data_IF_276013725738
#
_entry.id   IF_276013725738
#
_cell.length_a   1.000
_cell.length_b   1.000
_cell.length_c   1.000
_cell.angle_alpha   90.00
_cell.angle_beta   90.00
_cell.angle_gamma   90.00
#
_symmetry.space_group_name_H-M   'P 1'
#
loop_
_entity.id
_entity.type
_entity.pdbx_description
1 polymer ?
#
# COMPACT_ATOMS: atom_id res chain seq x y z
N UNK A 1 18.31 -46.51 -3.51
CA UNK A 1 17.02 -46.13 -3.35
C UNK A 1 16.86 -45.10 -2.35
N UNK A 2 18.29 -44.18 -1.61
CA UNK A 2 18.79 -43.73 -0.35
C UNK A 2 18.63 -42.41 -0.85
N UNK A 3 19.84 -42.03 -1.68
CA UNK A 3 20.10 -41.11 -1.62
C UNK A 3 19.21 -40.09 -3.61
N UNK A 4 18.55 -40.76 -3.60
CA UNK A 4 17.77 -40.32 -4.75
C UNK A 4 16.36 -39.39 -4.10
N UNK A 5 16.01 -40.01 -3.21
CA UNK A 5 14.89 -39.97 -1.94
C UNK A 5 15.23 -38.79 -1.35
N UNK A 6 16.26 -38.63 -0.55
CA UNK A 6 16.92 -37.86 0.20
C UNK A 6 17.17 -36.32 -0.70
N UNK A 7 17.24 -36.19 -1.63
CA UNK A 7 17.48 -35.05 -2.69
C UNK A 7 16.24 -35.02 -2.87
N UNK A 8 15.28 -35.34 -3.66
CA UNK A 8 14.01 -35.52 -3.62
C UNK A 8 13.05 -34.55 -2.32
N UNK A 9 13.27 -35.22 -1.59
CA UNK A 9 12.92 -34.63 -0.07
C UNK A 9 13.27 -33.13 0.47
N UNK A 10 14.77 -32.98 0.13
CA UNK A 10 15.29 -31.66 0.28
C UNK A 10 14.78 -30.66 -0.61
N UNK A 11 14.99 -31.03 -2.07
CA UNK A 11 14.50 -29.97 -2.95
C UNK A 11 12.53 -30.00 -2.65
N UNK A 12 12.13 -31.05 -2.19
CA UNK A 12 10.33 -30.61 -2.12
C UNK A 12 10.39 -29.69 -0.71
N UNK A 13 10.86 -29.81 0.19
CA UNK A 13 10.86 -29.20 1.78
C UNK A 13 11.77 -27.43 1.25
N UNK A 14 12.62 -27.25 -0.05
CA UNK A 14 13.42 -26.08 -0.17
C UNK A 14 12.21 -25.35 -0.97
N UNK A 15 11.45 -26.16 -1.85
CA UNK A 15 10.56 -25.23 -3.11
C UNK A 15 9.44 -24.84 -2.20
N UNK A 16 8.74 -25.29 -1.06
CA UNK A 16 8.11 -24.47 -0.38
C UNK A 16 8.10 -23.20 0.43
N UNK A 17 9.49 -23.34 0.96
CA UNK A 17 10.43 -22.32 1.97
C UNK A 17 9.78 -20.44 1.55
N UNK A 18 9.47 -20.29 0.23
CA UNK A 18 8.98 -19.38 -0.06
C UNK A 18 7.60 -18.80 0.71
N UNK A 19 6.70 -19.78 1.20
CA UNK A 19 5.97 -19.86 1.98
C UNK A 19 6.21 -18.92 3.13
N UNK A 20 7.05 -19.20 3.58
CA UNK A 20 7.57 -18.74 4.95
C UNK A 20 8.03 -17.10 4.93
N UNK A 21 8.42 -16.87 3.34
CA UNK A 21 8.84 -15.19 2.94
C UNK A 21 7.20 -14.61 3.18
N UNK A 22 6.84 -15.23 2.27
CA UNK A 22 5.45 -14.78 2.04
C UNK A 22 4.50 -14.55 3.37
N UNK A 23 4.36 -15.17 4.21
CA UNK A 23 3.66 -15.21 5.51
C UNK A 23 4.95 -13.63 6.25
N UNK A 24 6.16 -13.75 5.76
CA UNK A 24 6.96 -12.23 6.70
C UNK A 24 6.02 -10.74 5.50
N UNK A 25 5.37 -10.73 4.26
CA UNK A 25 5.69 -9.87 3.33
C UNK A 25 3.75 -9.80 4.27
N UNK A 26 3.03 -11.01 4.24
CA UNK A 26 1.71 -10.51 4.88
C UNK A 26 1.43 -10.25 6.53
N UNK A 27 2.56 -10.30 7.00
CA UNK A 27 2.75 -9.90 8.40
C UNK A 27 3.01 -8.60 8.22
N UNK A 28 3.79 -8.12 7.69
CA UNK A 28 4.29 -6.32 7.31
C UNK A 28 3.05 -5.93 6.87
N UNK A 29 2.71 -6.03 5.64
CA UNK A 29 1.62 -5.51 5.46
C UNK A 29 0.09 -5.71 5.78
N UNK A 30 0.15 -6.87 6.87
CA UNK A 30 -1.35 -6.53 7.72
C UNK A 30 -0.95 -5.26 8.65
N UNK A 31 -0.10 -4.99 9.14
CA UNK A 31 0.59 -4.15 9.90
C UNK A 31 0.41 -2.40 9.74
N UNK A 32 0.72 -2.33 8.15
CA UNK A 32 0.59 -1.45 6.84
C UNK A 32 -0.72 -1.09 7.32
N UNK A 33 -1.67 -1.98 7.60
CA UNK A 33 -3.14 -1.03 6.99
C UNK A 33 -4.06 -1.46 8.42
N UNK A 34 -3.69 -2.42 9.25
CA UNK A 34 -4.92 -2.22 10.59
C UNK A 34 -4.74 -1.17 11.45
N UNK A 35 -4.20 0.31 11.06
CA UNK A 35 -4.44 1.04 11.62
C UNK A 35 -5.30 2.04 11.11
N UNK A 36 -5.84 1.47 10.12
CA UNK A 36 -6.40 2.51 9.07
C UNK A 36 -8.16 2.62 9.31
N UNK A 37 -8.56 1.26 9.47
CA UNK A 37 -10.25 1.77 10.62
C UNK A 37 -9.85 2.24 11.75
N UNK A 38 -9.13 2.27 12.48
CA UNK A 38 -9.00 2.53 13.88
C UNK A 38 -8.82 4.03 13.89
N UNK A 39 -8.78 4.60 12.59
CA UNK A 39 -8.23 6.09 12.72
C UNK A 39 -9.55 7.08 13.72
N UNK A 40 -10.67 6.00 13.19
CA UNK A 40 -12.12 6.66 13.39
C UNK A 40 -12.16 6.62 15.17
N UNK A 41 -11.62 5.32 15.55
CA UNK A 41 -11.32 5.39 17.21
C UNK A 41 -10.74 5.70 17.49
N UNK A 42 -9.83 6.14 17.35
CA UNK A 42 -8.43 7.32 18.07
C UNK A 42 -9.39 8.80 17.47
N UNK A 43 -9.87 9.27 16.83
CA UNK A 43 -10.29 10.49 16.96
C UNK A 43 -11.72 10.47 17.77
N UNK A 44 -12.40 9.51 17.68
CA UNK A 44 -13.96 9.44 18.57
C UNK A 44 -13.54 9.41 20.16
N UNK A 45 -12.63 8.01 20.33
CA UNK A 45 -12.27 7.41 21.59
C UNK A 45 -11.07 8.80 21.95
N UNK A 46 -10.56 8.52 21.51
CA UNK A 46 -9.26 9.31 22.11
C UNK A 46 -9.14 10.96 22.09
N UNK A 47 -9.87 11.82 21.17
CA UNK A 47 -9.76 13.04 21.48
C UNK A 47 -9.23 13.43 20.27
N UNK A 48 -8.27 12.94 19.70
CA UNK A 48 -7.57 13.53 18.81
C UNK A 48 -8.15 14.45 17.68
N UNK A 49 -7.73 15.31 16.80
CA UNK A 49 -8.22 16.23 15.94
C UNK A 49 -8.25 15.12 14.61
N UNK A 50 -9.37 15.57 13.49
CA UNK A 50 -8.96 14.91 12.64
C UNK A 50 -7.50 15.02 11.43
N UNK A 51 -6.60 16.41 11.77
CA UNK A 51 -5.58 16.59 11.15
C UNK A 51 -4.50 15.52 11.79
N UNK A 52 -4.51 15.20 13.16
CA UNK A 52 -3.45 14.61 14.02
C UNK A 52 -3.51 13.44 13.68
N UNK A 53 -4.80 12.90 13.63
CA UNK A 53 -5.44 11.09 13.10
C UNK A 53 -4.80 11.19 11.60
N UNK A 54 -4.49 12.24 10.53
CA UNK A 54 -4.62 11.74 9.44
C UNK A 54 -2.96 12.03 9.17
N UNK A 55 -2.38 12.88 9.84
CA UNK A 55 -0.59 12.87 9.70
C UNK A 55 -0.20 11.47 10.39
N UNK A 56 -0.81 10.67 10.99
CA UNK A 56 -0.62 9.61 11.81
C UNK A 56 -0.56 8.26 10.23
N UNK A 57 -1.28 8.75 9.36
CA UNK A 57 -1.14 7.57 8.43
C UNK A 57 -0.31 8.52 6.99
N UNK A 58 0.44 9.75 7.54
CA UNK A 58 1.11 10.25 6.56
C UNK A 58 2.22 9.65 7.30
N UNK A 59 2.04 9.35 8.84
CA UNK A 59 3.65 9.39 8.97
C UNK A 59 4.52 8.16 8.72
N UNK A 60 3.41 6.96 8.41
CA UNK A 60 4.01 5.64 7.63
C UNK A 60 4.48 5.55 6.66
N UNK A 61 4.79 6.75 6.04
CA UNK A 61 5.18 7.07 4.35
C UNK A 61 6.34 7.10 4.55
N UNK A 62 6.72 7.75 5.65
CA UNK A 62 7.92 8.46 6.02
C UNK A 62 9.06 7.25 6.75
N UNK A 63 8.38 6.19 6.76
CA UNK A 63 9.45 4.81 7.07
C UNK A 63 9.33 4.23 5.54
N UNK A 64 8.20 4.39 4.92
CA UNK A 64 7.79 3.11 3.62
C UNK A 64 8.89 3.48 2.62
N UNK A 65 9.05 4.98 2.45
CA UNK A 65 10.05 5.57 1.22
C UNK A 65 11.45 5.25 1.06
N UNK A 66 12.15 5.41 2.61
CA UNK A 66 13.49 5.43 2.77
C UNK A 66 13.69 4.02 2.74
N UNK A 67 13.18 3.38 3.59
CA UNK A 67 13.32 1.59 3.62
C UNK A 67 13.24 1.10 2.08
N UNK A 68 12.22 1.52 1.08
CA UNK A 68 11.99 0.74 -0.08
C UNK A 68 13.44 1.46 -0.97
N UNK A 69 13.74 2.28 -0.93
CA UNK A 69 14.46 2.93 -2.10
C UNK A 69 15.89 2.68 -1.42
N UNK A 70 16.23 2.52 -0.17
CA UNK A 70 17.62 2.01 0.64
C UNK A 70 17.87 0.37 0.56
N UNK A 71 16.78 -0.59 1.19
CA UNK A 71 16.51 -1.72 1.16
C UNK A 71 16.98 -2.71 0.42
N UNK A 72 16.26 -2.15 -0.67
CA UNK A 72 16.00 -2.60 -2.60
C UNK A 72 17.76 -2.51 -2.47
N UNK A 73 18.29 -1.93 -3.27
CA UNK A 73 19.81 -1.99 -3.54
C UNK A 73 20.56 -2.38 -2.18
N UNK A 74 20.37 -2.26 -1.05
CA UNK A 74 21.01 -2.79 -0.18
C UNK A 74 21.34 -4.63 0.14
N UNK A 75 19.79 -5.15 0.03
CA UNK A 75 19.81 -6.56 -0.73
C UNK A 75 20.46 -7.23 -1.77
N UNK A 76 20.57 -6.22 -2.56
CA UNK A 76 21.31 -7.01 -3.75
C UNK A 76 22.63 -6.59 -3.42
N UNK A 77 23.03 -6.54 -2.28
CA UNK A 77 24.36 -6.42 -1.89
C UNK A 77 24.97 -7.44 -1.04
N UNK A 78 23.55 -7.02 0.18
CA UNK A 78 24.42 -8.12 1.55
C UNK A 78 23.69 -9.51 1.48
N UNK A 79 22.54 -9.74 0.65
CA UNK A 79 21.69 -10.98 0.40
C UNK A 79 20.23 -10.06 1.24
N UNK A 80 19.65 -11.24 0.76
CA UNK A 80 17.46 -10.91 0.81
C UNK A 80 18.06 -11.09 2.46
N UNK A 81 18.38 -12.13 2.95
CA UNK A 81 17.77 -12.72 4.34
C UNK A 81 18.38 -11.69 5.38
N UNK A 82 19.06 -11.11 5.17
CA UNK A 82 19.47 -10.43 6.39
C UNK A 82 18.76 -9.13 6.53
N UNK A 83 18.41 -8.19 5.29
CA UNK A 83 17.33 -7.08 4.60
C UNK A 83 16.09 -7.58 5.58
N UNK A 84 15.56 -8.74 4.85
CA UNK A 84 14.25 -9.18 5.23
C UNK A 84 13.66 -9.35 6.13
N UNK A 85 14.98 -10.55 7.19
CA UNK A 85 14.57 -11.00 8.68
C UNK A 85 14.18 -9.94 9.31
N UNK A 86 14.44 -9.20 9.17
CA UNK A 86 14.59 -8.33 10.89
C UNK A 86 12.87 -7.31 10.53
N UNK A 87 12.19 -7.36 9.62
CA UNK A 87 11.21 -6.63 9.05
C UNK A 87 9.65 -7.01 9.83
N UNK A 88 9.60 -8.39 10.25
CA UNK A 88 8.29 -8.84 10.88
C UNK A 88 8.74 -8.49 12.45
N UNK A 89 10.45 -7.94 12.84
CA UNK A 89 10.24 -8.14 14.34
C UNK A 89 9.92 -6.17 14.55
N UNK A 90 10.58 -5.53 13.49
CA UNK A 90 10.27 -3.82 13.35
C UNK A 90 8.83 -4.09 13.43
N UNK A 91 7.70 -4.32 12.29
CA UNK A 91 6.74 -4.18 12.36
C UNK A 91 5.56 -4.64 13.99
N UNK A 92 6.34 -5.95 14.48
CA UNK A 92 5.85 -5.97 16.11
C UNK A 92 5.79 -4.94 17.22
N UNK A 93 7.47 -4.21 16.77
CA UNK A 93 7.79 -3.64 17.72
C UNK A 93 7.11 -1.94 17.31
N UNK A 94 6.49 -1.95 16.37
CA UNK A 94 5.49 -0.54 15.78
C UNK A 94 4.22 -0.69 16.37
N UNK A 95 3.32 -2.46 16.53
CA UNK A 95 2.41 -2.47 16.66
C UNK A 95 2.17 -2.54 18.87
N UNK A 96 3.38 -2.83 19.27
CA UNK A 96 3.49 -2.75 20.54
C UNK A 96 3.79 -1.20 20.66
N UNK A 97 4.15 -0.49 20.16
CA UNK A 97 4.49 1.06 20.41
C UNK A 97 3.54 2.11 20.54
N UNK A 98 2.47 1.46 19.63
CA UNK A 98 1.00 2.13 19.03
C UNK A 98 0.01 1.49 20.16
N UNK A 99 0.36 0.32 20.87
CA UNK A 99 -0.80 -0.54 21.63
C UNK A 99 -0.50 0.18 23.17
N UNK A 100 1.13 0.61 23.56
CA UNK A 100 1.14 0.83 24.86
C UNK A 100 1.09 2.61 25.25
N UNK A 101 0.82 3.17 23.84
CA UNK A 101 0.37 4.94 24.05
C UNK A 101 -0.66 4.95 23.20
N UNK A 102 -2.04 4.90 23.21
CA UNK A 102 -3.04 5.19 23.01
C UNK A 102 -3.09 6.09 22.73
N UNK A 103 -3.18 7.13 23.62
CA UNK A 103 -3.09 8.33 24.05
C UNK A 103 -2.05 10.01 23.82
N UNK A 104 -1.18 8.67 23.33
CA UNK A 104 0.56 9.72 22.95
C UNK A 104 0.76 9.40 21.79
N UNK A 105 0.46 10.94 21.30
CA UNK A 105 0.76 10.89 19.82
C UNK A 105 1.99 10.75 19.31
N UNK A 106 2.80 11.01 20.00
CA UNK A 106 4.62 10.53 19.58
C UNK A 106 4.41 9.04 19.54
N UNK A 107 4.15 8.35 19.85
CA UNK A 107 3.70 6.74 20.50
C UNK A 107 3.61 6.47 18.91
N UNK A 108 2.35 6.82 18.68
CA UNK A 108 1.28 6.24 17.57
C UNK A 108 2.31 6.74 16.41
N UNK A 109 2.55 8.07 15.74
CA UNK A 109 3.72 8.21 15.05
C UNK A 109 5.02 7.55 14.73
N UNK A 110 5.71 7.37 15.42
CA UNK A 110 6.36 6.66 15.72
C UNK A 110 6.09 5.39 15.48
N UNK A 111 5.29 4.70 16.26
CA UNK A 111 5.11 3.79 15.35
C UNK A 111 4.29 3.13 14.60
N UNK A 112 3.71 3.95 13.81
CA UNK A 112 3.81 4.29 12.19
C UNK A 112 5.06 4.33 11.27
N UNK A 113 5.76 5.04 11.72
CA UNK A 113 6.67 5.45 11.14
C UNK A 113 7.57 3.59 11.37
N UNK A 114 7.65 2.87 12.11
CA UNK A 114 7.91 1.34 12.48
C UNK A 114 7.49 0.37 11.16
N UNK A 115 5.97 0.27 11.74
CA UNK A 115 5.39 0.18 10.15
C UNK A 115 5.55 0.09 8.96
N UNK A 116 5.68 1.31 8.91
CA UNK A 116 6.26 1.90 7.34
C UNK A 116 7.23 1.27 6.90
N UNK A 117 8.62 1.49 7.54
CA UNK A 117 9.93 0.80 7.82
C UNK A 117 9.84 -0.99 7.61
N UNK A 118 8.95 -1.71 8.03
CA UNK A 118 8.54 -3.07 7.90
C UNK A 118 7.86 -3.03 6.49
N UNK A 119 6.72 -2.53 6.16
CA UNK A 119 6.52 -2.77 4.99
C UNK A 119 7.57 -2.07 3.91
N UNK A 120 8.41 -1.24 4.06
CA UNK A 120 9.13 -0.71 2.88
C UNK A 120 9.97 -2.08 2.62
N UNK A 121 10.82 -2.39 3.23
CA UNK A 121 11.47 -3.57 3.38
C UNK A 121 10.81 -4.77 2.94
N UNK A 122 9.78 -5.13 2.99
CA UNK A 122 8.80 -6.26 2.65
C UNK A 122 8.57 -6.21 1.25
N UNK A 123 8.30 -4.94 0.81
CA UNK A 123 7.90 -4.53 -0.29
C UNK A 123 9.40 -4.50 -1.66
N UNK A 124 10.64 -4.07 -0.64
CA UNK A 124 11.86 -3.82 -2.10
C UNK A 124 12.52 -5.32 -1.93
N UNK A 125 12.28 -6.24 -0.81
CA UNK A 125 12.87 -7.27 -0.77
C UNK A 125 12.07 -8.24 -0.78
N UNK A 126 11.07 -8.40 -0.50
CA UNK A 126 10.46 -10.07 0.12
C UNK A 126 9.91 -10.50 -1.56
N UNK A 127 9.36 -9.35 -2.48
CA UNK A 127 9.10 -10.12 -3.49
C UNK A 127 9.70 -10.60 -4.41
N UNK A 128 11.24 -10.00 -4.36
CA UNK A 128 12.63 -10.53 -5.11
C UNK A 128 12.56 -12.04 -4.44
N UNK A 129 12.80 -12.02 -2.73
CA UNK A 129 12.97 -13.31 -2.60
C UNK A 129 12.09 -14.16 -2.53
N UNK A 130 11.20 -14.44 -2.51
CA UNK A 130 9.38 -15.19 -3.00
C UNK A 130 9.54 -15.56 -4.04
N UNK A 131 9.92 -14.58 -5.86
CA UNK A 131 10.29 -14.73 -6.67
C UNK A 131 11.40 -15.72 -7.06
N UNK A 132 12.27 -15.79 -6.20
CA UNK A 132 13.85 -16.34 -6.45
C UNK A 132 13.40 -17.81 -5.74
N UNK A 133 12.75 -17.74 -4.35
CA UNK A 133 12.91 -18.92 -4.01
C UNK A 133 11.78 -19.92 -4.78
N UNK A 134 10.68 -19.41 -5.34
CA UNK A 134 9.66 -19.85 -6.39
C UNK A 134 10.11 -20.34 -7.44
N UNK A 135 11.23 -20.03 -7.60
CA UNK A 135 12.29 -20.50 -8.98
C UNK A 135 12.70 -21.69 -8.90
N UNK A 136 12.87 -22.17 -7.56
CA UNK A 136 13.40 -23.79 -7.43
C UNK A 136 12.06 -24.57 -7.09
N UNK A 137 10.58 -24.54 -7.28
CA UNK A 137 9.49 -25.24 -7.30
C UNK A 137 9.63 -25.36 -9.19
N UNK A 138 9.83 -26.49 -8.86
CA UNK A 138 9.56 -27.42 -10.49
C UNK A 138 8.27 -27.45 -10.64
N UNK A 139 7.33 -27.33 -10.00
CA UNK A 139 6.10 -27.46 -10.33
C UNK A 139 5.20 -25.82 -10.64
N UNK A 140 6.38 -24.76 -10.50
CA UNK A 140 5.55 -23.63 -10.60
C UNK A 140 5.39 -22.78 -12.07
N UNK A 141 4.14 -22.36 -12.38
CA UNK A 141 4.13 -21.76 -13.77
C UNK A 141 4.64 -20.71 -13.50
N UNK A 142 4.96 -20.26 -15.04
CA UNK A 142 5.80 -18.89 -15.17
C UNK A 142 4.94 -17.80 -14.20
N UNK A 143 5.80 -16.83 -13.85
CA UNK A 143 5.19 -15.64 -13.14
C UNK A 143 4.34 -15.87 -11.64
N UNK A 144 4.65 -17.33 -11.59
CA UNK A 144 3.66 -17.82 -9.67
C UNK A 144 4.85 -17.47 -8.79
N UNK A 145 5.58 -16.67 -8.71
CA UNK A 145 6.92 -15.66 -7.51
C UNK A 145 5.87 -14.58 -7.55
N UNK A 146 6.09 -13.78 -8.54
CA UNK A 146 5.49 -12.51 -8.72
C UNK A 146 4.38 -12.29 -8.08
N UNK A 147 3.09 -13.24 -8.67
CA UNK A 147 1.84 -13.33 -7.71
C UNK A 147 1.82 -14.18 -6.78
N UNK A 148 2.80 -14.78 -6.07
CA UNK A 148 2.59 -15.30 -4.72
C UNK A 148 2.95 -14.03 -3.85
N UNK A 149 4.21 -12.98 -4.36
CA UNK A 149 4.44 -12.21 -3.91
C UNK A 149 3.39 -10.93 -3.62
N UNK A 150 2.39 -10.57 -4.46
CA UNK A 150 1.35 -9.84 -4.56
C UNK A 150 -0.10 -10.61 -3.67
N UNK A 151 -0.33 -11.77 -3.55
CA UNK A 151 -1.40 -12.31 -3.33
C UNK A 151 -0.76 -12.16 -1.26
N UNK A 152 0.03 -12.47 -1.23
CA UNK A 152 1.19 -11.94 0.18
C UNK A 152 0.38 -10.68 0.93
N UNK A 153 0.92 -9.36 -0.03
CA UNK A 153 1.02 -8.17 0.23
C UNK A 153 -0.89 -7.86 0.51
N UNK A 154 -1.71 -8.29 -0.90
CA UNK A 154 -2.70 -7.53 -1.23
C UNK A 154 -3.68 -8.45 0.50
N UNK A 155 -3.54 -9.84 0.31
CA UNK A 155 -4.07 -10.28 1.76
C UNK A 155 -3.74 -9.83 3.00
N UNK A 156 -2.71 -9.27 3.52
CA UNK A 156 -2.21 -8.57 4.33
C UNK A 156 -2.56 -7.35 4.83
N UNK A 157 -2.93 -6.56 3.49
CA UNK A 157 -3.69 -5.25 3.47
C UNK A 157 -5.19 -5.53 4.05
N UNK A 158 -6.01 -6.41 2.97
CA UNK A 158 -7.37 -6.55 3.44
C UNK A 158 -7.74 -6.96 4.87
N UNK A 159 -7.17 -8.17 5.00
CA UNK A 159 -7.34 -8.89 6.01
C UNK A 159 -6.66 -8.32 7.77
N UNK A 160 -5.62 -7.58 7.27
CA UNK A 160 -5.61 -6.44 8.43
C UNK A 160 -6.33 -5.53 8.93
N UNK A 161 -6.83 -4.91 7.53
CA UNK A 161 -7.78 -2.99 7.95
C UNK A 161 -9.10 -4.10 8.47
N UNK A 162 -9.66 -5.55 7.72
CA UNK A 162 -11.00 -5.77 7.84
C UNK A 162 -11.11 -6.82 9.60
N UNK A 163 -9.82 -7.71 9.76
CA UNK A 163 -9.94 -8.21 11.63
C UNK A 163 -9.61 -7.05 12.57
N UNK A 164 -8.28 -6.05 12.53
CA UNK A 164 -8.68 -4.57 12.87
C UNK A 164 -9.57 -4.16 13.63
N UNK A 165 -10.33 -3.84 12.48
CA UNK A 165 -11.93 -3.20 12.83
C UNK A 165 -13.07 -3.95 13.05
N UNK A 166 -13.00 -5.43 12.71
CA UNK A 166 -13.23 -6.09 13.60
C UNK A 166 -13.47 -6.22 15.12
N UNK A 167 -12.14 -6.52 15.18
CA UNK A 167 -11.76 -6.62 16.52
C UNK A 167 -11.79 -5.17 17.74
N UNK A 168 -11.56 -3.72 17.39
CA UNK A 168 -11.44 -2.70 17.43
C UNK A 168 -13.22 -2.78 17.99
N UNK A 169 -13.78 -3.21 17.22
CA UNK A 169 -15.70 -2.77 17.22
C UNK A 169 -16.23 -3.34 18.16
N UNK A 170 -16.16 -4.58 18.44
CA UNK A 170 -16.59 -5.85 18.94
C UNK A 170 -15.87 -6.57 19.94
N UNK A 171 -14.69 -6.57 19.95
CA UNK A 171 -13.56 -6.85 21.15
C UNK A 171 -13.33 -6.28 22.18
N UNK A 172 -12.76 -6.77 23.51
CA UNK A 172 -12.94 -6.43 24.32
C UNK A 172 -11.09 -5.69 24.07
N UNK A 173 -11.28 -4.64 24.66
CA UNK A 173 -9.50 -3.80 24.83
C UNK A 173 -9.22 -3.48 22.72
N UNK A 174 -10.32 -2.64 22.20
CA UNK A 174 -10.12 -2.16 21.03
C UNK A 174 -8.69 -1.35 21.10
N UNK A 175 -8.13 -0.88 21.55
CA UNK A 175 -7.13 -0.33 21.51
C UNK A 175 -5.77 -1.33 21.53
N UNK A 176 -6.05 -2.28 21.66
CA UNK A 176 -4.70 -3.67 21.86
C UNK A 176 -4.94 -4.86 21.60
N UNK A 177 -6.40 -5.27 21.62
CA UNK A 177 -6.22 -6.63 20.61
C UNK A 177 -6.11 -6.47 19.41
N UNK A 178 -6.19 -5.75 18.04
CA UNK A 178 -6.07 -5.74 17.04
C UNK A 178 -4.39 -5.78 16.66
N UNK A 179 -3.69 -4.84 17.72
CA UNK A 179 -2.40 -5.30 17.25
C UNK A 179 -1.38 -5.95 18.34
N UNK A 180 -2.14 -6.63 19.25
CA UNK A 180 -1.17 -7.89 19.93
C UNK A 180 -1.83 -9.02 18.87
N UNK A 181 -2.92 -9.20 18.51
CA UNK A 181 -2.86 -10.57 17.27
C UNK A 181 -1.80 -10.04 16.03
N UNK A 182 -1.75 -8.57 15.57
CA UNK A 182 -0.83 -8.69 15.01
C UNK A 182 0.87 -8.82 14.97
N UNK A 183 1.15 -8.77 16.42
CA UNK A 183 2.17 -9.14 17.03
C UNK A 183 2.53 -10.68 16.89
N UNK A 184 1.60 -11.43 17.50
CA UNK A 184 1.84 -12.74 17.17
C UNK A 184 1.92 -13.23 15.63
N UNK A 185 1.44 -12.51 15.02
CA UNK A 185 1.71 -12.85 13.23
C UNK A 185 3.14 -13.21 13.29
N UNK A 186 3.50 -11.53 13.17
CA UNK A 186 4.61 -11.06 13.42
C UNK A 186 5.93 -11.90 13.85
N UNK A 187 5.35 -12.29 15.11
CA UNK A 187 6.13 -13.05 15.95
C UNK A 187 6.23 -14.47 15.16
N UNK A 188 5.67 -15.21 14.92
CA UNK A 188 5.46 -16.39 13.93
C UNK A 188 6.27 -16.50 12.44
N UNK A 189 5.91 -15.34 11.48
CA UNK A 189 6.76 -14.72 10.29
C UNK A 189 8.00 -14.84 11.01
N UNK A 190 8.30 -14.24 11.48
CA UNK A 190 9.98 -13.72 11.75
C UNK A 190 10.72 -15.52 12.26
N UNK A 191 10.41 -16.44 13.51
CA UNK A 191 10.69 -17.41 13.20
C UNK A 191 10.62 -18.76 12.46
N UNK A 192 9.62 -18.25 11.38
CA UNK A 192 9.42 -19.14 10.49
C UNK A 192 10.72 -19.15 9.54
N UNK A 193 10.79 -17.53 8.64
CA UNK A 193 11.69 -16.82 8.00
C UNK A 193 13.41 -17.73 8.41
N UNK A 194 13.46 -17.62 9.89
CA UNK A 194 15.09 -18.19 10.56
C UNK A 194 15.37 -19.50 9.36
N UNK A 195 14.52 -20.14 8.90
CA UNK A 195 14.76 -21.67 8.32
C UNK A 195 15.08 -21.25 7.26
N UNK A 196 14.83 -19.96 6.46
CA UNK A 196 14.58 -20.15 4.60
C UNK A 196 16.33 -19.41 4.73
N UNK A 197 16.91 -20.50 3.62
CA UNK A 197 18.02 -19.87 3.35
C UNK A 197 18.33 -18.65 2.30
N UNK A 198 19.42 -18.11 2.24
CA UNK A 198 19.63 -17.01 1.81
C UNK A 198 20.12 -17.74 0.03
N UNK A 199 19.17 -16.57 -0.83
CA UNK A 199 19.23 -17.12 -2.25
C UNK A 199 20.16 -16.18 -3.24
N UNK A 200 20.81 -15.13 -2.75
CA UNK A 200 21.96 -14.09 -3.51
C UNK A 200 23.08 -13.92 -2.26
N UNK A 201 24.24 -14.55 -3.30
CA UNK A 201 25.46 -15.03 -2.34
C UNK A 201 26.21 -13.38 -2.45
N UNK A 202 26.98 -13.02 -1.87
CA UNK A 202 27.49 -12.06 -1.44
C UNK A 202 28.63 -11.76 -3.15
N UNK A 203 29.48 -12.19 -3.02
CA UNK A 203 30.28 -12.89 -3.83
C UNK A 203 29.71 -11.93 -5.97
N UNK A 204 28.70 -12.47 -5.98
CA UNK A 204 28.42 -11.55 -6.60
C UNK A 204 28.10 -9.54 -7.36
N UNK A 205 28.66 -9.19 -6.21
CA UNK A 205 28.81 -7.69 -5.88
C UNK A 205 30.53 -7.33 -6.27
N UNK A 206 31.17 -7.98 -6.04
CA UNK A 206 32.81 -7.41 -6.24
C UNK A 206 32.69 -6.71 -7.82
N UNK A 207 32.55 -5.60 -7.68
CA UNK A 207 32.44 -4.63 -8.86
C UNK A 207 31.98 -3.51 -8.84
N UNK A 208 30.87 -3.63 -7.57
CA UNK A 208 29.57 -2.52 -8.10
C UNK A 208 30.39 -1.23 -7.40
N UNK A 209 29.49 0.06 -8.19
CA UNK A 209 29.56 1.59 -7.55
C UNK A 209 28.87 1.41 -6.55
N UNK A 210 29.00 2.60 -6.37
CA UNK A 210 28.87 3.39 -4.93
C UNK A 210 27.43 3.13 -4.86
N UNK A 211 27.02 2.81 -3.35
CA UNK A 211 25.07 3.27 -3.16
C UNK A 211 24.47 4.24 -3.89
N UNK A 212 25.35 5.57 -3.72
CA UNK A 212 24.72 6.63 -4.57
C UNK A 212 24.37 6.37 -6.00
N UNK A 213 25.55 5.68 -6.84
CA UNK A 213 24.86 5.16 -8.09
C UNK A 213 24.06 4.54 -8.38
N UNK A 214 23.38 3.56 -7.37
CA UNK A 214 22.88 2.63 -7.37
C UNK A 214 21.38 3.42 -7.18
N UNK A 215 20.99 4.69 -6.91
CA UNK A 215 20.35 5.18 -6.56
C UNK A 215 20.06 6.25 -7.88
N UNK A 216 20.65 6.40 -8.02
CA UNK A 216 20.58 7.58 -9.69
C UNK A 216 19.85 6.23 -10.97
N UNK A 217 18.40 6.78 -11.31
CA UNK A 217 17.77 6.34 -11.77
C UNK A 217 17.22 6.59 -13.42
N UNK A 218 18.49 7.12 -14.33
CA UNK A 218 18.24 7.89 -15.32
C UNK A 218 16.17 7.39 -16.23
N UNK A 219 16.01 6.26 -15.79
CA UNK A 219 14.85 6.11 -16.69
C UNK A 219 13.65 6.91 -15.78
N UNK A 220 14.15 7.61 -14.69
CA UNK A 220 12.85 8.36 -13.95
C UNK A 220 13.10 9.91 -15.28
N UNK A 221 13.51 10.32 -15.74
CA UNK A 221 13.79 11.55 -16.41
C UNK A 221 13.20 11.27 -17.91
N UNK A 222 12.86 9.97 -18.04
CA UNK A 222 11.89 9.26 -19.56
C UNK A 222 10.49 10.49 -19.71
N UNK A 223 10.59 11.09 -20.74
CA UNK A 223 9.48 11.85 -21.07
C UNK A 223 8.23 11.12 -20.69
N UNK A 224 7.85 9.86 -20.86
CA UNK A 224 6.92 8.59 -20.90
C UNK A 224 6.76 8.96 -18.88
N UNK A 225 7.51 8.64 -18.30
CA UNK A 225 7.33 8.63 -17.04
C UNK A 225 6.92 10.36 -16.32
N UNK A 226 7.68 11.45 -17.30
CA UNK A 226 6.89 12.66 -16.69
C UNK A 226 5.65 13.40 -16.61
N UNK A 227 5.29 12.47 -18.11
CA UNK A 227 3.71 12.70 -18.31
C UNK A 227 2.93 12.27 -18.45
N UNK A 228 3.19 11.08 -18.10
CA UNK A 228 2.28 9.82 -18.27
C UNK A 228 2.01 9.08 -16.95
N UNK A 229 3.30 8.72 -16.16
CA UNK A 229 3.66 8.20 -14.71
C UNK A 229 3.26 9.27 -13.78
N UNK A 230 4.01 10.42 -13.44
CA UNK A 230 4.03 11.10 -12.63
C UNK A 230 2.48 11.92 -12.65
N UNK A 231 1.57 12.45 -13.39
CA UNK A 231 0.59 12.51 -13.14
C UNK A 231 -0.35 12.07 -12.84
N UNK A 232 -0.13 10.28 -13.08
CA UNK A 232 -1.29 9.07 -12.27
C UNK A 232 -0.66 8.89 -11.05
N UNK A 233 0.30 8.99 -10.44
CA UNK A 233 0.91 7.79 -9.66
C UNK A 233 0.19 8.75 -8.40
N UNK A 234 0.37 10.01 -7.98
CA UNK A 234 -0.08 10.20 -6.50
C UNK A 234 -1.94 10.09 -6.21
N UNK A 235 -2.70 10.05 -7.17
CA UNK A 235 -3.52 9.41 -7.42
C UNK A 235 -3.54 7.90 -7.02
N UNK A 236 -3.43 7.52 -6.66
CA UNK A 236 -3.22 5.98 -6.26
C UNK A 236 -3.44 5.45 -5.03
N UNK A 237 -2.64 6.17 -4.27
CA UNK A 237 -3.41 6.43 -2.43
C UNK A 237 -4.04 7.66 -2.20
N UNK A 238 -4.14 8.61 -3.42
CA UNK A 238 -4.58 9.58 -2.72
C UNK A 238 -6.19 9.43 -2.82
N UNK A 239 -6.29 9.22 -3.72
CA UNK A 239 -7.79 8.02 -3.86
C UNK A 239 -8.63 7.19 -3.25
N UNK A 240 -7.72 6.41 -2.54
CA UNK A 240 -7.43 4.91 -1.62
C UNK A 240 -7.71 5.61 -0.21
N UNK A 241 -6.68 6.24 0.04
CA UNK A 241 -6.84 7.39 1.42
C UNK A 241 -8.09 8.33 1.76
N UNK A 242 -8.94 8.96 0.46
CA UNK A 242 -10.09 9.61 0.62
C UNK A 242 -11.36 8.07 1.02
N UNK A 243 -11.21 7.09 0.26
CA UNK A 243 -12.40 6.25 0.18
C UNK A 243 -12.57 5.87 1.80
N UNK A 244 -10.96 5.20 2.31
CA UNK A 244 -10.69 4.66 3.32
C UNK A 244 -10.27 5.46 4.57
N UNK A 245 -10.32 6.40 4.58
CA UNK A 245 -9.78 7.52 5.85
C UNK A 245 -10.66 8.76 5.67
N UNK A 246 -10.50 9.31 5.00
CA UNK A 246 -11.62 10.66 5.08
C UNK A 246 -12.81 10.47 4.64
N UNK A 247 -13.75 9.35 3.91
CA UNK A 247 -14.85 9.27 3.66
C UNK A 247 -15.55 8.73 5.15
N UNK A 248 -14.90 7.23 5.45
CA UNK A 248 -15.10 6.88 7.15
C UNK A 248 -15.34 7.74 7.96
N UNK A 249 -14.27 8.92 7.93
CA UNK A 249 -13.95 9.57 9.30
C UNK A 249 -15.38 10.72 8.99
N UNK A 250 -15.78 11.62 8.04
CA UNK A 250 -17.00 12.19 7.70
C UNK A 250 -18.39 11.53 7.52
N UNK A 251 -18.37 10.47 7.62
CA UNK A 251 -19.45 9.65 8.39
C UNK A 251 -19.64 9.19 9.39
N UNK A 252 -18.50 9.07 10.14
CA UNK A 252 -18.55 9.01 11.94
C UNK A 252 -19.62 10.05 12.42
N UNK A 253 -18.70 11.08 11.88
CA UNK A 253 -19.26 12.45 12.65
C UNK A 253 -20.59 12.11 12.03
N UNK A 254 -21.03 12.31 11.11
CA UNK A 254 -22.31 12.34 11.00
C UNK A 254 -23.54 11.32 11.21
N UNK A 255 -22.86 10.12 11.63
CA UNK A 255 -23.79 9.02 12.41
C UNK A 255 -23.53 9.13 14.03
N UNK A 256 -22.82 10.26 14.54
CA UNK A 256 -22.31 10.25 16.18
C UNK A 256 -23.93 10.85 16.96
N UNK A 257 -24.98 10.94 16.32
CA UNK A 257 -26.08 11.74 16.92
C UNK A 257 -27.34 10.48 16.72
N UNK A 258 -26.68 9.43 15.78
CA UNK A 258 -27.92 8.06 15.59
C UNK A 258 -27.90 7.57 16.94
N UNK A 259 -29.75 7.05 16.48
CA UNK A 259 -29.58 6.26 18.21
C UNK A 259 -29.08 5.09 18.13
N UNK A 260 -28.20 4.52 19.06
CA UNK A 260 -27.40 3.31 18.83
C UNK A 260 -25.59 3.63 18.60
N UNK A 261 -25.54 5.25 18.19
CA UNK A 261 -24.07 5.48 18.08
C UNK A 261 -23.11 4.97 16.72
N UNK A 262 -24.38 4.30 15.77
CA UNK A 262 -23.96 3.00 14.86
C UNK A 262 -22.41 2.52 15.19
N UNK A 263 -21.45 2.07 13.86
CA UNK A 263 -20.58 1.02 13.94
C UNK A 263 -19.64 1.69 13.17
N UNK A 264 -18.75 2.53 13.81
CA UNK A 264 -18.04 3.81 12.93
C UNK A 264 -16.47 3.00 12.11
N UNK A 265 -16.05 2.17 13.53
CA UNK A 265 -14.90 1.42 13.36
C UNK A 265 -15.42 0.27 11.99
N UNK A 266 -16.00 -0.06 12.54
CA UNK A 266 -16.58 -1.27 11.44
C UNK A 266 -17.32 -1.18 9.40
N UNK A 267 -17.62 0.49 9.89
CA UNK A 267 -18.00 1.25 8.16
C UNK A 267 -16.19 1.81 7.73
N UNK A 268 -15.46 1.78 8.63
CA UNK A 268 -14.32 2.40 8.06
C UNK A 268 -13.69 1.06 7.48
N UNK A 269 -13.89 -0.11 8.30
CA UNK A 269 -13.00 -1.09 8.30
C UNK A 269 -13.45 -1.99 6.53
N UNK A 270 -14.98 -1.91 6.63
CA UNK A 270 -15.94 -2.37 5.34
C UNK A 270 -15.49 -1.41 4.13
N UNK A 271 -15.62 -0.17 4.23
CA UNK A 271 -15.26 1.15 3.41
C UNK A 271 -13.33 0.49 2.81
N UNK A 272 -12.76 0.13 3.66
CA UNK A 272 -11.21 0.03 3.17
C UNK A 272 -11.23 -1.15 2.93
N UNK A 273 -12.27 -2.30 3.14
CA UNK A 273 -11.70 -3.99 2.27
C UNK A 273 -12.61 -3.55 1.25
N UNK A 274 -13.62 -2.92 0.90
CA UNK A 274 -14.26 -2.87 -0.51
C UNK A 274 -13.64 -1.89 -1.59
N UNK A 275 -12.92 -0.70 -0.59
CA UNK A 275 -12.13 0.08 -1.66
C UNK A 275 -10.54 -0.44 -2.44
N UNK A 276 -10.38 -1.85 -1.59
CA UNK A 276 -8.82 -2.53 -1.42
C UNK A 276 -9.15 -3.66 -2.64
N UNK A 277 -10.55 -4.01 -2.01
CA UNK A 277 -10.78 -5.61 -3.20
C UNK A 277 -11.01 -4.93 -4.27
N UNK A 278 -11.86 -3.79 -4.83
CA UNK A 278 -12.70 -3.14 -5.78
C UNK A 278 -11.31 -3.20 -6.64
N UNK A 279 -10.46 -2.18 -6.16
CA UNK A 279 -9.33 -1.97 -6.70
C UNK A 279 -8.38 -3.36 -7.18
N UNK A 280 -8.43 -4.56 -6.54
CA UNK A 280 -7.56 -5.59 -6.69
C UNK A 280 -8.69 -6.15 -8.17
N UNK A 281 -9.56 -6.06 -7.74
CA UNK A 281 -10.61 -6.88 -8.92
C UNK A 281 -10.09 -6.36 -10.44
N UNK A 282 -10.10 -5.19 -10.49
CA UNK A 282 -10.29 -4.19 -11.51
C UNK A 282 -9.01 -4.44 -12.31
N UNK A 283 -7.69 -4.89 -11.31
CA UNK A 283 -6.57 -4.97 -11.88
C UNK A 283 -6.49 -5.81 -13.04
N UNK A 284 -7.07 -7.12 -12.79
CA UNK A 284 -7.57 -7.86 -13.62
C UNK A 284 -7.98 -7.27 -15.29
N UNK A 285 -8.88 -6.46 -15.40
CA UNK A 285 -9.71 -5.54 -16.66
C UNK A 285 -8.28 -4.54 -16.82
N UNK A 286 -7.44 -3.97 -15.88
CA UNK A 286 -6.06 -2.88 -16.32
C UNK A 286 -5.48 -4.05 -17.31
N UNK A 287 -4.80 -5.40 -16.77
CA UNK A 287 -3.88 -5.65 -17.52
C UNK A 287 -4.79 -6.32 -18.83
N UNK A 288 -5.71 -6.39 -19.10
CA UNK A 288 -6.02 -6.98 -20.39
C UNK A 288 -6.51 -5.92 -21.72
N UNK A 289 -6.55 -4.12 -21.19
CA UNK A 289 -7.04 -3.58 -21.97
C UNK A 289 -5.73 -2.90 -22.23
N UNK A 290 -4.53 -2.95 -21.68
CA UNK A 290 -2.98 -2.45 -21.38
C UNK A 290 -2.74 -2.58 -22.82
N UNK A 291 -1.87 -1.58 -23.54
CA UNK A 291 -1.34 -1.70 -24.93
C UNK A 291 -0.16 -1.17 -25.21
N UNK A 292 1.14 -1.38 -25.82
CA UNK A 292 2.15 -0.80 -25.82
C UNK A 292 1.67 0.67 -26.67
N UNK A 293 0.84 0.53 -27.31
CA UNK A 293 0.61 1.80 -28.71
C UNK A 293 0.38 3.19 -28.18
N UNK A 294 -0.71 3.24 -26.72
CA UNK A 294 -0.94 4.57 -26.11
C UNK A 294 -1.14 4.18 -24.46
N UNK A 295 -1.21 5.12 -23.95
CA UNK A 295 -1.29 5.37 -22.35
C UNK A 295 -3.62 5.17 -21.87
N UNK A 296 -3.98 4.29 -22.68
CA UNK A 296 -4.86 3.92 -22.36
C UNK A 296 -5.86 3.53 -21.15
N UNK A 297 -4.76 2.61 -20.26
CA UNK A 297 -4.39 2.29 -18.93
C UNK A 297 -4.85 3.41 -17.92
N UNK A 298 -3.98 4.31 -18.22
CA UNK A 298 -3.81 5.39 -17.53
C UNK A 298 -5.00 6.67 -17.58
N UNK A 299 -5.23 6.90 -18.89
CA UNK A 299 -6.66 7.33 -19.40
C UNK A 299 -7.86 6.61 -18.52
N UNK A 300 -8.41 5.46 -18.83
CA UNK A 300 -9.39 4.92 -18.28
C UNK A 300 -9.07 5.03 -16.26
N UNK A 301 -8.19 5.26 -16.02
CA UNK A 301 -7.76 4.91 -14.96
C UNK A 301 -8.57 6.52 -13.98
N UNK A 302 -7.84 7.52 -14.66
CA UNK A 302 -8.16 9.05 -14.36
C UNK A 302 -9.56 9.16 -15.08
N UNK A 303 -10.55 8.62 -15.83
CA UNK A 303 -11.97 9.01 -16.03
C UNK A 303 -12.17 7.98 -14.77
N UNK A 304 -11.78 6.89 -14.07
CA UNK A 304 -12.47 6.08 -12.86
C UNK A 304 -12.09 6.96 -12.03
N UNK A 305 -11.13 7.37 -11.38
CA UNK A 305 -10.88 9.12 -10.77
C UNK A 305 -11.62 10.07 -10.81
N UNK A 306 -12.01 10.43 -11.86
CA UNK A 306 -13.05 11.91 -12.33
C UNK A 306 -14.28 10.56 -11.57
N UNK A 307 -15.15 9.93 -11.88
CA UNK A 307 -16.07 9.58 -11.34
C UNK A 307 -15.95 9.33 -9.81
N UNK A 308 -15.02 9.06 -9.61
CA UNK A 308 -14.94 8.48 -8.44
C UNK A 308 -14.84 9.43 -7.24
N UNK A 309 -13.99 11.13 -7.56
CA UNK A 309 -14.09 12.08 -6.89
C UNK A 309 -15.70 13.19 -6.88
N UNK A 310 -16.29 12.77 -8.11
CA UNK A 310 -17.61 12.98 -8.13
C UNK A 310 -18.40 12.36 -7.60
N UNK A 311 -18.47 11.02 -7.29
CA UNK A 311 -19.14 10.21 -6.10
C UNK A 311 -18.84 10.73 -4.89
N UNK A 312 -17.56 10.88 -4.64
CA UNK A 312 -17.28 11.38 -3.07
C UNK A 312 -18.16 12.16 -2.91
N UNK A 313 -17.60 13.28 -4.12
CA UNK A 313 -18.30 14.92 -3.26
C UNK A 313 -20.27 14.84 -3.45
N UNK A 314 -21.02 14.00 -4.12
CA UNK A 314 -21.90 13.60 -3.90
C UNK A 314 -22.32 12.68 -2.53
N UNK A 315 -21.52 12.08 -1.97
CA UNK A 315 -21.33 11.01 -0.72
C UNK A 315 -21.12 11.78 0.67
N UNK A 316 -20.46 12.96 0.00
CA UNK A 316 -19.74 14.24 1.01
C UNK A 316 -21.66 14.82 1.52
N UNK A 317 -21.83 15.11 0.13
CA UNK A 317 -23.12 16.17 0.30
C UNK A 317 -24.39 15.54 0.95
N UNK A 318 -24.72 14.24 0.59
CA UNK A 318 -26.19 13.23 1.28
C UNK A 318 -26.03 12.96 2.41
N UNK A 319 -24.34 12.21 3.01
CA UNK A 319 -24.11 11.95 4.38
C UNK A 319 -24.43 10.35 4.53
N UNK A 320 -24.89 9.61 3.44
CA UNK A 320 -25.74 8.36 3.35
C UNK A 320 -24.78 7.02 3.10
N UNK A 321 -24.64 5.90 4.47
CA UNK A 321 -23.63 4.77 3.95
C UNK A 321 -24.37 4.18 3.01
N UNK A 322 -24.48 4.31 2.21
CA UNK A 322 -24.93 3.58 0.52
C UNK A 322 -24.29 4.17 -0.12
N UNK A 323 -24.22 5.75 -0.20
CA UNK A 323 -23.26 6.78 -1.19
C UNK A 323 -21.98 6.25 -0.74
N UNK A 324 -21.51 6.58 0.69
CA UNK A 324 -19.80 6.14 0.84
C UNK A 324 -19.54 4.80 0.45
N UNK A 325 -20.32 3.84 0.37
CA UNK A 325 -19.92 2.78 -0.25
C UNK A 325 -19.71 2.19 -1.22
N UNK A 326 -20.70 3.46 -2.33
CA UNK A 326 -20.53 3.42 -3.74
C UNK A 326 -19.60 4.47 -3.94
N UNK A 327 -19.23 5.40 -3.42
CA UNK A 327 -17.63 6.35 -3.57
C UNK A 327 -16.14 5.31 -3.30
N UNK A 328 -16.59 4.31 -2.31
CA UNK A 328 -15.10 3.55 -1.68
C UNK A 328 -15.09 2.54 -3.19
N UNK A 329 -16.10 2.06 -3.56
CA UNK A 329 -15.57 0.62 -4.61
C UNK A 329 -15.27 1.95 -5.85
N UNK A 330 -15.38 2.68 -6.34
CA UNK A 330 -15.51 3.34 -7.55
C UNK A 330 -14.07 4.33 -7.46
N UNK A 331 -13.65 4.80 -6.03
CA UNK A 331 -12.22 5.13 -5.74
C UNK A 331 -11.22 3.82 -6.22
N UNK A 332 -11.76 2.91 -5.12
CA UNK A 332 -10.84 1.73 -5.66
C UNK A 332 -10.38 1.13 -6.66
N UNK A 333 -11.71 1.50 -7.49
CA UNK A 333 -11.64 0.90 -8.97
C UNK A 333 -10.26 1.64 -9.76
N UNK A 334 -10.74 2.74 -9.56
CA UNK A 334 -9.70 4.00 -9.52
C UNK A 334 -8.24 3.92 -9.35
N UNK A 335 -8.16 3.77 -7.93
CA UNK A 335 -6.70 3.19 -7.37
C UNK A 335 -5.93 2.20 -8.23
N UNK A 336 -6.98 1.07 -8.57
CA UNK A 336 -6.52 -0.37 -8.46
C UNK A 336 -5.84 -0.27 -10.31
N UNK A 337 -6.52 0.69 -11.05
CA UNK A 337 -6.57 0.84 -12.47
C UNK A 337 -5.56 1.70 -12.14
N UNK A 338 -5.14 2.86 -11.76
CA UNK A 338 -3.80 3.58 -11.77
C UNK A 338 -2.74 2.75 -11.15
N UNK A 339 -2.17 1.95 -9.95
CA UNK A 339 -1.62 1.20 -9.68
C UNK A 339 -1.21 0.24 -10.77
N UNK A 340 -1.81 -0.40 -11.73
CA UNK A 340 -1.73 -1.72 -12.70
C UNK A 340 -1.34 -1.11 -13.47
N UNK A 341 -1.75 0.31 -14.13
CA UNK A 341 -1.19 0.63 -15.23
C UNK A 341 -0.13 2.02 -14.74
N UNK A 342 0.37 2.19 -13.83
CA UNK A 342 1.61 2.71 -13.58
C UNK A 342 2.95 2.01 -14.01
N UNK A 343 2.64 0.83 -13.12
CA UNK A 343 3.43 -0.66 -13.36
C UNK A 343 3.57 -0.58 -14.41
N UNK A 344 2.92 -1.10 -15.65
CA UNK A 344 3.31 -1.08 -16.28
C UNK A 344 3.67 -0.36 -17.40
N UNK A 345 3.48 0.68 -17.19
CA UNK A 345 3.85 2.11 -17.72
C UNK A 345 5.74 1.95 -17.48
N UNK A 346 5.81 1.66 -16.29
CA UNK A 346 7.27 1.84 -15.57
C UNK A 346 7.73 0.58 -16.09
N UNK A 347 7.70 -0.56 -16.05
CA UNK A 347 8.04 -1.83 -17.12
C UNK A 347 8.56 -1.58 -18.37
N UNK A 348 7.81 -0.60 -18.95
CA UNK A 348 7.63 -0.10 -20.64
C UNK A 348 9.04 0.76 -20.72
N UNK A 349 9.56 1.54 -19.84
CA UNK A 349 9.90 2.52 -19.67
C UNK A 349 11.76 2.20 -18.86
N UNK A 350 11.81 1.20 -18.10
CA UNK A 350 12.86 0.91 -17.38
C UNK A 350 13.56 0.00 -18.23
N UNK A 351 15.21 0.65 -17.92
CA UNK A 351 16.21 -0.02 -18.71
C UNK A 351 16.35 -1.26 -18.04
N UNK A 352 17.31 -2.02 -18.49
CA UNK A 352 17.99 -3.89 -18.07
C UNK A 352 18.42 -3.58 -16.07
N UNK A 353 18.39 -2.29 -15.90
CA UNK A 353 19.19 -2.25 -14.51
C UNK A 353 18.22 -1.10 -14.06
N UNK A 354 17.32 -0.31 -13.97
CA UNK A 354 16.41 0.59 -13.91
C UNK A 354 15.49 0.39 -13.07
N UNK A 355 14.67 -1.47 -13.59
CA UNK A 355 13.43 -1.57 -13.39
C UNK A 355 13.40 -1.68 -11.79
N UNK A 356 13.95 -2.08 -11.26
CA UNK A 356 13.99 -1.78 -9.28
C UNK A 356 13.72 -0.51 -8.96
N UNK A 357 15.09 0.32 -9.16
CA UNK A 357 14.31 1.99 -9.03
C UNK A 357 13.55 2.19 -9.40
N UNK A 358 13.30 2.48 -10.52
CA UNK A 358 12.17 3.16 -11.03
C UNK A 358 10.42 2.67 -10.65
N UNK A 359 10.43 1.20 -9.86
CA UNK A 359 9.67 0.94 -9.41
C UNK A 359 9.23 1.42 -8.12
N UNK A 360 10.82 1.61 -7.46
CA UNK A 360 10.84 2.32 -6.13
C UNK A 360 10.13 4.07 -5.99
N UNK A 361 10.79 4.51 -7.07
CA UNK A 361 10.20 6.01 -7.59
C UNK A 361 9.05 5.96 -7.78
N UNK A 362 7.99 4.91 -8.25
CA UNK A 362 6.80 4.88 -8.60
C UNK A 362 5.91 5.17 -7.74
N UNK A 363 6.23 4.18 -6.94
CA UNK A 363 6.03 3.54 -5.29
C UNK A 363 5.79 4.95 -4.14
N UNK A 364 7.20 5.52 -4.62
CA UNK A 364 7.29 6.33 -3.62
C UNK A 364 6.51 7.42 -3.88
N UNK A 365 6.11 8.10 -5.29
CA UNK A 365 5.23 8.58 -5.59
C UNK A 365 3.90 8.96 -4.92
N UNK A 366 3.04 7.02 -5.08
CA UNK A 366 1.97 6.85 -4.88
C UNK A 366 1.87 6.68 -3.86
N UNK A 367 2.97 7.02 -3.11
CA UNK A 367 2.85 6.59 -1.07
C UNK A 367 2.45 8.53 -0.91
N UNK A 368 3.16 9.16 -1.62
CA UNK A 368 2.82 10.51 -1.20
C UNK A 368 1.48 10.94 -0.92
N UNK A 369 0.41 10.21 -1.74
CA UNK A 369 -1.19 10.58 -2.00
C UNK A 369 -1.66 10.25 -0.30
N UNK A 370 -0.97 9.70 0.53
CA UNK A 370 -1.62 9.37 1.53
C UNK A 370 -1.48 10.64 2.66
N UNK A 371 -1.10 11.83 2.16
CA UNK A 371 -0.48 13.25 2.65
C UNK A 371 -2.39 14.15 2.37
N UNK A 372 -3.10 13.48 1.38
CA UNK A 372 -4.14 13.94 0.89
C UNK A 372 -4.93 14.64 2.34
N UNK A 373 -5.56 12.92 3.05
CA UNK A 373 -6.57 13.40 4.22
C UNK A 373 -5.63 14.07 5.14
N UNK A 374 -4.49 14.24 5.35
CA UNK A 374 -3.69 15.47 6.82
C UNK A 374 -4.13 16.93 6.16
N UNK A 375 -3.55 17.13 4.33
CA UNK A 375 -4.14 18.09 3.59
C UNK A 375 -5.62 18.77 3.95
N UNK A 376 -6.84 17.73 3.28
CA UNK A 376 -7.79 18.13 3.31
C UNK A 376 -8.46 18.06 4.83
N UNK A 377 -7.76 17.68 6.01
CA UNK A 377 -8.39 18.10 6.57
C UNK A 377 -8.01 19.63 7.84
N UNK A 378 -6.75 19.43 7.17
CA UNK A 378 -6.12 21.17 7.66
C UNK A 378 -7.06 22.19 7.01
N UNK A 379 -7.42 21.77 5.67
CA UNK A 379 -8.01 22.88 4.99
C UNK A 379 -9.32 23.01 5.52
N UNK A 380 -9.42 22.24 5.48
CA UNK A 380 -11.11 21.98 6.64
C UNK A 380 -11.62 22.87 8.01
N UNK A 381 -10.27 22.59 8.36
CA UNK A 381 -10.28 22.82 9.88
C UNK A 381 -9.70 24.48 9.94
N UNK A 382 -8.64 25.00 8.62
CA UNK A 382 -8.54 26.90 8.56
C UNK A 382 -9.53 27.25 8.21
N UNK A 383 -10.68 26.53 7.19
CA UNK A 383 -11.54 27.95 6.24
C UNK A 383 -12.90 26.81 6.66
N UNK A 384 -13.29 26.92 7.74
CA UNK A 384 -14.40 26.06 8.14
C UNK A 384 -15.59 26.98 8.02
N UNK A 385 -16.68 26.27 6.69
CA UNK A 385 -17.53 27.30 6.17
C UNK A 385 -17.37 27.34 4.69
N UNK A 386 -15.83 27.41 4.40
CA UNK A 386 -15.97 28.01 2.94
C UNK A 386 -15.32 27.10 2.55
N UNK A 387 -14.10 26.13 2.52
CA UNK A 387 -13.66 24.71 2.27
C UNK A 387 -14.97 23.42 2.96
N UNK A 388 -15.41 23.02 1.91
CA UNK A 388 -16.44 21.96 2.55
C UNK A 388 -15.69 20.45 1.57
N UNK A 389 -15.61 19.74 2.02
CA UNK A 389 -15.39 17.99 1.59
C UNK A 389 -16.26 18.07 0.01
N UNK A 390 -17.28 18.37 -0.14
CA UNK A 390 -18.01 18.16 -1.75
C UNK A 390 -17.30 19.03 -2.36
N UNK A 391 -16.99 20.60 -1.91
CA UNK A 391 -15.59 21.49 -2.99
C UNK A 391 -14.60 20.91 -3.39
N UNK A 392 -14.05 20.10 -2.29
CA UNK A 392 -12.56 19.41 -2.76
C UNK A 392 -12.77 18.16 -3.20
N UNK A 393 -13.52 17.44 -3.22
CA UNK A 393 -13.76 16.23 -3.68
C UNK A 393 -14.33 16.79 -5.26
N UNK A 394 -15.23 17.86 -5.65
CA UNK A 394 -15.41 18.61 -6.78
C UNK A 394 -14.17 19.17 -7.23
N UNK A 395 -13.00 19.62 -6.81
CA UNK A 395 -12.14 19.99 -6.99
C UNK A 395 -10.72 18.95 -7.66
N UNK A 396 -11.17 18.05 -6.40
CA UNK A 396 -10.22 16.99 -7.21
C UNK A 396 -10.41 15.74 -8.34
N UNK A 397 -11.94 15.90 -8.94
CA UNK A 397 -12.38 15.58 -9.64
C UNK A 397 -11.56 16.05 -11.13
N UNK A 398 -11.73 17.78 -11.13
CA UNK A 398 -10.96 18.60 -11.91
C UNK A 398 -10.11 18.14 -12.73
N UNK A 399 -9.31 18.59 -11.64
CA UNK A 399 -7.73 17.59 -11.37
C UNK A 399 -7.20 16.37 -12.04
N UNK A 400 -8.00 15.09 -11.40
CA UNK A 400 -8.22 14.51 -11.95
C UNK A 400 -8.61 14.38 -13.55
N UNK A 401 -9.18 15.17 -14.03
CA UNK A 401 -9.70 15.14 -15.62
C UNK A 401 -8.51 16.11 -16.17
N UNK A 402 -7.66 17.07 -15.60
CA UNK A 402 -6.82 18.10 -16.37
C UNK A 402 -5.76 17.13 -16.60
N UNK A 403 -5.01 16.34 -15.25
CA UNK A 403 -4.08 15.51 -15.35
C UNK A 403 -4.34 14.00 -16.97
N UNK A 404 -5.83 13.68 -16.96
CA UNK A 404 -6.13 13.11 -18.01
C UNK A 404 -6.04 14.02 -19.47
N UNK A 405 -5.99 15.52 -19.86
CA UNK A 405 -6.01 15.84 -20.71
C UNK A 405 -4.24 16.22 -21.16
N UNK A 406 -3.77 15.93 -19.79
CA UNK A 406 -1.97 16.12 -20.30
C UNK A 406 -1.72 14.39 -20.16
N UNK A 407 -1.64 13.70 -19.59
CA UNK A 407 -1.59 12.57 -20.79
C UNK A 407 -2.41 12.10 -21.85
N UNK A 408 -3.22 12.66 -22.14
CA UNK A 408 -4.41 12.13 -23.87
C UNK A 408 -3.26 13.25 -24.86
N UNK A 409 -2.37 14.50 -24.33
CA UNK A 409 -2.31 15.43 -25.33
C UNK A 409 -0.58 15.32 -25.27
N UNK A 410 -0.38 14.31 -24.56
CA UNK A 410 1.24 13.89 -24.72
C UNK A 410 1.88 12.36 -24.92
N UNK A 411 0.90 11.71 -24.78
CA UNK A 411 0.95 10.01 -25.39
C UNK A 411 1.59 9.98 -26.92
N UNK A 412 0.97 10.79 -27.74
CA UNK A 412 1.32 10.55 -29.25
C UNK A 412 2.59 10.70 -29.56
N UNK A 413 3.17 11.59 -28.15
CA UNK A 413 4.79 12.53 -28.94
C UNK A 413 5.50 11.17 -28.28
N UNK A 414 5.28 10.70 -27.37
CA UNK A 414 6.19 9.84 -26.25
C UNK A 414 6.25 8.27 -26.48
N UNK A 415 5.31 7.58 -27.62
CA UNK A 415 5.59 6.10 -28.38
C UNK A 415 7.19 6.29 -28.49
N UNK A 416 7.82 4.76 -28.17
CA UNK A 416 9.08 4.18 -28.88
C UNK A 416 9.06 4.27 -29.78
#
# INVERSE_FOLDING_TARGET
MTEAMIDDDVRQTTAKRWLLVAVGMFAVAWGGNEFTPLLVMYRLDHGFSAVVVDTFLFAYVLGIIPAMLICGPLSDRLGRRPIMLPAPAIAAAGSILIALGPDNAYMLFGGRVLSGIALGIGMAVGGSWVKELSGHDATAKPGAGARRAAMSLTAGFALGAGVAGVLAQWAPWPTHLAYSVHVLICIAAFVGMLSVPETRSAAASSGRKSLVDDLRIPSASHRRFLFVVLPLAPWVFGAASVAYAVLPSLMADALADEPGGGYPVALSAAMAVIALGSGFAIQAVGRRIDTPANARGALVALSLLVVGMAVAAWAASVLTIAAALIAAAVLGCGYGMALVSGLQEVQRIAGPNDLAGLTAVFYSLTYLGFAVPAVLSALTETWPGVVTYPIIFGFGAVMAALCGLVVRSKTSAHLP
#
